data_IF_098127566662
#
_entry.id   IF_098127566662
#
_cell.length_a   1.000
_cell.length_b   1.000
_cell.length_c   1.000
_cell.angle_alpha   90.00
_cell.angle_beta   90.00
_cell.angle_gamma   90.00
#
_symmetry.space_group_name_H-M   'P 1'
#
loop_
_entity.id
_entity.type
_entity.pdbx_description
1 polymer ?
#
# COMPACT_ATOMS: atom_id res chain seq x y z
N UNK A 1 -4.96 21.82 -4.91
CA UNK A 1 -5.98 21.40 -3.97
C UNK A 1 -6.47 20.21 -4.18
N UNK A 2 -5.51 19.18 -2.79
CA UNK A 2 -5.71 17.91 -3.02
C UNK A 2 -7.22 17.57 -2.94
N UNK A 3 -7.19 16.31 -4.40
CA UNK A 3 -9.12 15.73 -4.33
C UNK A 3 -9.26 14.53 -2.99
N UNK A 4 -9.60 15.21 -2.01
CA UNK A 4 -10.54 14.25 -1.08
C UNK A 4 -11.04 13.11 -1.71
N UNK A 5 -10.57 11.85 -2.11
CA UNK A 5 -11.85 11.23 -2.75
C UNK A 5 -12.47 9.87 -1.03
N UNK A 6 -13.38 10.11 -0.92
CA UNK A 6 -13.65 9.13 0.11
C UNK A 6 -14.60 8.39 0.00
N UNK A 7 -14.23 7.63 -1.48
CA UNK A 7 -14.80 6.11 -2.07
C UNK A 7 -14.18 6.82 -3.65
N UNK A 8 -13.44 5.69 -4.09
CA UNK A 8 -12.72 5.42 -5.38
C UNK A 8 -13.03 4.52 -5.91
N UNK A 9 -13.91 4.35 -6.64
CA UNK A 9 -13.75 2.95 -7.79
C UNK A 9 -13.66 3.19 -9.09
N UNK A 10 -12.22 2.86 -9.51
CA UNK A 10 -11.94 2.81 -11.22
C UNK A 10 -11.18 1.88 -11.51
N UNK A 11 -11.89 1.72 -12.75
CA UNK A 11 -11.45 0.42 -14.05
C UNK A 11 -10.04 1.14 -14.33
N UNK A 12 -9.46 2.12 -14.66
CA UNK A 12 -8.36 2.20 -15.32
C UNK A 12 -7.21 2.58 -14.26
N UNK A 13 -7.81 2.62 -13.02
CA UNK A 13 -6.68 3.54 -11.91
C UNK A 13 -6.92 5.05 -12.53
N UNK A 14 -6.74 5.84 -11.00
CA UNK A 14 -6.66 7.48 -11.57
C UNK A 14 -5.55 7.76 -12.55
N UNK A 15 -6.81 8.88 -12.98
CA UNK A 15 -5.67 9.82 -14.11
C UNK A 15 -4.42 10.07 -13.18
N UNK A 16 -3.33 10.34 -13.83
CA UNK A 16 -2.19 10.80 -12.79
C UNK A 16 -2.66 11.81 -11.82
N UNK A 17 -2.03 11.07 -10.38
CA UNK A 17 -2.90 11.88 -9.37
C UNK A 17 -1.44 12.28 -8.87
N UNK A 18 -1.46 14.18 -9.22
CA UNK A 18 -0.78 14.65 -8.30
C UNK A 18 -0.04 14.71 -7.32
N UNK A 19 1.14 15.10 -6.75
CA UNK A 19 1.78 15.04 -5.18
C UNK A 19 1.20 15.00 -4.20
N UNK A 20 0.12 15.37 -3.61
CA UNK A 20 -0.94 16.01 -2.77
C UNK A 20 -2.23 15.01 -2.46
N UNK A 21 -2.37 13.44 -2.84
CA UNK A 21 -3.49 13.20 -3.30
C UNK A 21 -3.64 12.76 -1.60
N UNK A 22 -4.89 12.87 -0.76
CA UNK A 22 -5.07 11.99 0.73
C UNK A 22 -6.41 11.41 -0.08
N UNK A 23 -6.21 9.94 0.06
CA UNK A 23 -7.92 9.44 0.12
C UNK A 23 -7.92 8.13 1.27
N UNK A 24 -9.74 8.83 1.93
CA UNK A 24 -9.41 7.89 3.28
C UNK A 24 -10.80 7.00 2.83
N UNK A 25 -10.79 6.51 3.79
CA UNK A 25 -12.09 4.89 3.31
C UNK A 25 -11.62 3.62 2.86
N UNK A 26 -12.64 3.43 1.68
CA UNK A 26 -12.40 2.37 0.97
C UNK A 26 -12.05 2.63 -0.37
N UNK A 27 -10.87 2.06 -1.17
CA UNK A 27 -10.53 2.16 -2.45
C UNK A 27 -10.41 0.89 -2.91
N UNK A 28 -11.22 0.46 -4.16
CA UNK A 28 -11.06 -0.43 -5.15
C UNK A 28 -10.64 -0.26 -6.16
N UNK A 29 -10.27 -0.88 -7.24
CA UNK A 29 -9.38 -1.31 -8.30
C UNK A 29 -10.03 -2.52 -8.92
N UNK A 30 -10.26 -2.74 -10.24
CA UNK A 30 -9.88 -3.84 -11.22
C UNK A 30 -8.12 -4.15 -11.43
N UNK A 31 -7.85 -2.42 -11.79
CA UNK A 31 -6.52 -3.01 -12.10
C UNK A 31 -6.07 -2.22 -11.21
N UNK A 32 -5.53 -1.05 -10.94
CA UNK A 32 -4.45 0.04 -9.84
C UNK A 32 -5.54 0.59 -8.68
N UNK A 33 -4.93 0.90 -7.58
CA UNK A 33 -4.87 1.81 -6.56
C UNK A 33 -4.25 2.84 -5.94
N UNK A 34 -3.89 4.02 -6.35
CA UNK A 34 -2.66 4.73 -6.22
C UNK A 34 -3.14 5.92 -5.50
N UNK A 35 -2.22 6.47 -4.57
CA UNK A 35 -2.54 7.28 -4.10
C UNK A 35 -1.06 8.34 -3.36
N UNK A 36 -0.84 9.19 -2.77
CA UNK A 36 0.28 10.09 -2.00
C UNK A 36 -0.31 9.21 -0.94
N UNK A 37 -1.47 9.59 0.17
CA UNK A 37 -1.52 8.82 1.05
C UNK A 37 -2.99 8.00 1.34
N UNK A 38 -2.92 6.87 2.15
CA UNK A 38 -4.20 6.46 2.07
C UNK A 38 -4.62 6.12 3.95
N UNK A 39 -5.50 6.39 3.74
CA UNK A 39 -6.25 6.24 5.22
C UNK A 39 -7.69 5.22 5.40
N UNK A 40 -7.08 3.73 5.48
CA UNK A 40 -8.40 3.06 5.77
C UNK A 40 -8.13 1.61 4.63
N UNK A 41 -8.98 1.42 3.83
CA UNK A 41 -8.74 0.04 2.81
C UNK A 41 -8.59 0.57 1.75
N UNK A 42 -7.70 -0.37 1.39
CA UNK A 42 -7.41 -0.49 -0.22
C UNK A 42 -7.11 -1.53 -1.13
N UNK A 43 -7.38 -1.82 -1.61
CA UNK A 43 -7.36 -3.09 -2.96
C UNK A 43 -7.61 -2.87 -4.27
N UNK A 44 -6.42 -3.59 -5.05
CA UNK A 44 -6.41 -3.66 -6.18
C UNK A 44 -6.25 -5.22 -6.84
N UNK A 45 -6.60 -6.13 -8.24
CA UNK A 45 -6.19 -7.42 -8.41
C UNK A 45 -5.19 -7.14 -8.54
N UNK A 46 -3.85 -6.03 -9.62
CA UNK A 46 -2.95 -6.24 -9.38
C UNK A 46 -1.98 -5.13 -8.36
N UNK A 47 -2.33 -3.80 -8.17
CA UNK A 47 -1.25 -3.25 -7.47
C UNK A 47 -1.72 -2.32 -6.21
N UNK A 48 -1.42 -1.77 -5.45
CA UNK A 48 -1.61 -0.60 -5.06
C UNK A 48 -0.66 -0.08 -4.56
N UNK A 49 -0.21 1.34 -4.46
CA UNK A 49 1.22 2.14 -4.72
C UNK A 49 0.45 3.65 -3.61
N UNK A 50 0.88 4.03 -3.03
CA UNK A 50 1.05 4.95 -1.92
C UNK A 50 2.18 5.52 -1.44
N UNK A 51 2.60 5.94 -0.91
CA UNK A 51 3.91 7.07 -0.35
C UNK A 51 3.56 6.26 1.11
N UNK A 52 2.79 6.72 2.07
CA UNK A 52 1.93 6.63 3.44
C UNK A 52 0.81 5.76 3.26
N UNK A 53 0.81 4.11 4.01
CA UNK A 53 -0.44 3.55 3.68
C UNK A 53 -0.79 3.23 5.57
N UNK A 54 -2.12 3.71 6.09
CA UNK A 54 -2.57 3.39 7.22
C UNK A 54 -3.56 2.51 6.94
N UNK A 55 -3.50 1.64 7.40
CA UNK A 55 -4.85 0.68 7.81
C UNK A 55 -4.55 -0.72 6.71
N UNK A 56 -5.39 -1.66 5.93
CA UNK A 56 -5.40 -2.44 5.17
C UNK A 56 -5.66 -2.42 3.78
N UNK A 57 -4.13 -2.93 3.22
CA UNK A 57 -3.51 -2.63 1.83
C UNK A 57 -3.89 -4.61 0.96
N UNK A 58 -4.62 -4.49 0.42
CA UNK A 58 -4.24 -5.84 -0.27
C UNK A 58 -4.19 -5.81 -2.03
N UNK A 59 -3.77 -6.80 -2.53
CA UNK A 59 -3.50 -6.99 -3.93
C UNK A 59 -2.10 -7.96 -4.48
N UNK A 60 -1.79 -8.17 -6.01
CA UNK A 60 -1.06 -9.00 -5.74
C UNK A 60 0.54 -8.57 -5.70
N UNK A 61 0.43 -7.04 -5.97
CA UNK A 61 1.75 -5.67 -5.23
C UNK A 61 1.49 -4.58 -4.80
N UNK A 62 1.95 -4.97 -3.37
CA UNK A 62 1.31 -3.49 -2.86
C UNK A 62 3.18 -2.51 -2.45
N UNK A 63 2.89 -1.82 -2.86
CA UNK A 63 4.33 -0.98 -3.02
C UNK A 63 3.96 0.49 -1.98
N UNK A 64 4.84 0.64 -0.78
CA UNK A 64 4.23 1.54 -0.08
C UNK A 64 6.00 2.35 -0.51
N UNK A 65 6.08 3.60 -0.80
CA UNK A 65 7.68 4.41 -1.04
C UNK A 65 7.99 5.02 0.68
N UNK A 66 7.09 5.03 1.60
CA UNK A 66 7.26 5.85 3.21
C UNK A 66 6.69 4.49 4.04
N UNK A 67 5.95 5.08 4.58
CA UNK A 67 5.39 4.37 5.96
C UNK A 67 4.09 3.81 5.80
N UNK A 68 4.56 2.22 6.11
CA UNK A 68 3.15 1.48 6.11
C UNK A 68 2.51 0.94 7.51
N UNK A 69 1.75 1.47 7.84
CA UNK A 69 0.84 1.44 9.11
C UNK A 69 -0.36 0.41 8.96
N UNK A 70 -0.21 -0.59 9.71
CA UNK A 70 -1.14 -1.97 9.85
C UNK A 70 -0.63 -3.06 8.56
N UNK A 71 -1.99 -3.90 7.86
CA UNK A 71 -1.94 -4.70 7.27
C UNK A 71 -1.21 -4.77 5.78
N UNK A 72 -0.77 -5.47 5.10
CA UNK A 72 -0.78 -5.72 3.72
C UNK A 72 -0.57 -6.87 3.35
N UNK A 73 -1.08 -6.99 2.58
CA UNK A 73 -1.65 -8.91 1.74
C UNK A 73 -1.74 -9.00 0.37
N UNK A 74 -0.33 -9.73 0.22
CA UNK A 74 -0.29 -9.83 -1.42
C UNK A 74 0.90 -11.03 -1.71
N UNK A 75 0.96 -10.95 -3.39
CA UNK A 75 2.19 -11.66 -3.75
C UNK A 75 3.21 -11.01 -3.47
N UNK A 76 3.52 -10.09 -3.31
CA UNK A 76 4.55 -9.10 -3.06
C UNK A 76 4.51 -7.59 -2.45
N UNK A 77 4.57 -7.46 -0.89
CA UNK A 77 4.71 -6.56 -0.39
C UNK A 77 6.38 -5.69 -0.07
N UNK A 78 6.10 -4.19 -0.17
CA UNK A 78 7.24 -3.54 0.01
C UNK A 78 6.78 -2.28 0.70
N UNK A 79 7.39 -1.97 1.87
CA UNK A 79 7.54 -0.33 2.45
C UNK A 79 8.91 -0.09 2.56
N UNK A 80 8.95 1.27 2.78
CA UNK A 80 10.44 1.93 3.34
C UNK A 80 10.54 1.38 4.65
N UNK A 81 9.22 1.98 5.45
CA UNK A 81 9.15 1.73 7.12
C UNK A 81 8.16 0.91 7.57
N UNK A 82 7.90 0.37 8.32
CA UNK A 82 6.63 -1.24 8.78
C UNK A 82 6.48 -0.84 10.11
N UNK A 83 5.44 -0.55 10.39
CA UNK A 83 4.64 -0.35 12.00
C UNK A 83 3.22 -1.33 11.37
N UNK A 84 3.46 -2.83 11.20
CA UNK A 84 2.09 -3.39 11.40
C UNK A 84 2.88 -5.04 10.68
N UNK A 85 2.08 -5.47 10.06
CA UNK A 85 2.08 -6.68 9.30
C UNK A 85 2.11 -6.95 7.71
N UNK A 86 3.34 -7.52 6.76
CA UNK A 86 3.38 -7.67 5.44
C UNK A 86 2.81 -9.11 5.47
N UNK A 87 2.01 -9.58 5.04
CA UNK A 87 1.71 -10.75 4.29
C UNK A 87 2.07 -11.28 2.88
N UNK A 88 3.12 -12.12 2.50
CA UNK A 88 3.17 -12.56 1.47
C UNK A 88 4.02 -13.06 0.92
N UNK A 89 4.17 -13.67 -0.72
CA UNK A 89 5.28 -14.76 -0.62
C UNK A 89 6.57 -14.15 -0.60
N UNK A 90 6.26 -12.51 -1.20
CA UNK A 90 7.84 -11.50 -0.44
C UNK A 90 7.43 -10.36 -0.16
N UNK A 91 8.17 -9.99 0.75
CA UNK A 91 8.11 -9.40 1.59
C UNK A 91 9.27 -8.00 2.11
N UNK A 92 9.21 -7.10 1.89
CA UNK A 92 10.68 -6.18 1.54
C UNK A 92 10.05 -4.89 2.36
N UNK A 93 10.92 -4.42 3.45
CA UNK A 93 10.96 -3.59 4.19
C UNK A 93 12.12 -2.66 4.09
N UNK A 94 12.86 -1.41 3.71
CA UNK A 94 13.53 -0.98 3.95
C UNK A 94 14.68 -0.47 4.91
N UNK A 95 14.00 -0.24 5.95
CA UNK A 95 14.66 0.24 7.26
C UNK A 95 14.81 -0.88 7.96
N UNK A 96 14.43 -2.47 7.45
CA UNK A 96 15.02 -3.29 8.15
C UNK A 96 16.75 -3.34 8.34
N UNK A 97 17.26 -4.36 8.89
CA UNK A 97 18.36 -4.91 8.91
C UNK A 97 19.08 -5.41 7.43
N UNK A 98 19.91 -5.33 6.69
CA UNK A 98 20.04 -5.77 5.67
C UNK A 98 19.96 -7.28 5.18
N UNK A 99 19.61 -8.36 6.74
CA UNK A 99 19.08 -9.55 6.07
C UNK A 99 17.94 -9.81 6.65
N UNK A 100 17.21 -9.29 7.22
CA UNK A 100 15.61 -8.79 7.34
C UNK A 100 15.27 -7.93 6.40
N UNK A 101 15.75 -7.52 5.59
CA UNK A 101 14.92 -6.71 4.65
C UNK A 101 13.84 -6.99 3.31
N UNK A 102 14.56 -8.80 3.48
CA UNK A 102 13.66 -9.52 2.80
C UNK A 102 13.03 -10.60 3.43
N UNK A 103 11.68 -11.21 3.97
CA UNK A 103 11.24 -12.02 4.42
C UNK A 103 10.15 -12.97 3.99
N UNK A 104 10.25 -14.05 3.64
CA UNK A 104 9.01 -14.72 3.10
C UNK A 104 7.84 -14.93 4.01
N UNK A 105 6.50 -14.79 3.28
CA UNK A 105 5.72 -15.38 3.72
C UNK A 105 5.77 -14.02 4.79
N UNK A 106 6.14 -13.66 5.84
CA UNK A 106 5.54 -12.56 6.77
C UNK A 106 6.21 -11.86 7.61
N UNK A 107 6.46 -10.64 6.94
CA UNK A 107 6.77 -9.23 8.08
C UNK A 107 6.53 -8.62 8.72
N UNK A 108 6.93 -8.48 10.55
CA UNK A 108 6.35 -7.89 11.17
C UNK A 108 6.76 -6.93 12.03
N UNK A 109 6.79 -5.92 12.44
CA UNK A 109 7.27 -4.61 12.95
C UNK A 109 6.47 -3.81 13.81
N UNK A 110 6.52 -3.23 14.80
CA UNK A 110 5.63 -2.65 15.86
C UNK A 110 6.35 -1.29 16.52
#
# INVERSE_FOLDING_TARGET
MGRNSDLDFSLDGPPNLEHDTVANGLMLAGYRVQANQIHGIAGALLMTRAHDMTGLAFGAFNGISGKQTGLSVGLFNHAAELNGVQIGLLNHVADNPRWLRWLPVVNARF
#
